data_IF_666010146254
#
_entry.id   IF_666010146254
#
_cell.length_a   1.000
_cell.length_b   1.000
_cell.length_c   1.000
_cell.angle_alpha   90.00
_cell.angle_beta   90.00
_cell.angle_gamma   90.00
#
_symmetry.space_group_name_H-M   'P 1'
#
loop_
_entity.id
_entity.type
_entity.pdbx_description
1 polymer ?
#
# COMPACT_ATOMS: atom_id res chain seq x y z
N UNK A 1 -48.38 -94.20 18.96
CA UNK A 1 -49.48 -92.91 18.89
C UNK A 1 -48.60 -92.31 19.30
N UNK A 2 -48.83 -91.08 18.23
CA UNK A 2 -48.27 -89.81 19.24
C UNK A 2 -46.93 -89.31 19.53
N UNK A 3 -45.90 -88.00 19.66
CA UNK A 3 -45.59 -87.19 18.69
C UNK A 3 -44.59 -86.19 19.22
N UNK A 4 -43.20 -85.56 18.64
CA UNK A 4 -42.99 -84.26 18.51
C UNK A 4 -41.69 -84.59 20.20
N UNK A 5 -40.59 -84.16 20.13
CA UNK A 5 -40.47 -82.80 19.42
C UNK A 5 -38.72 -82.65 19.43
N UNK A 6 -37.73 -82.55 18.09
CA UNK A 6 -36.49 -81.85 17.61
C UNK A 6 -35.41 -81.40 18.53
N UNK A 7 -34.56 -81.41 18.60
CA UNK A 7 -33.83 -80.53 17.99
C UNK A 7 -32.36 -80.60 17.67
N UNK A 8 -31.87 -79.70 16.34
CA UNK A 8 -31.00 -80.64 15.36
C UNK A 8 -29.10 -79.42 16.14
N UNK A 9 -28.45 -80.32 16.18
CA UNK A 9 -27.08 -79.72 15.44
C UNK A 9 -26.49 -80.22 14.26
N UNK A 10 -26.38 -80.00 13.30
CA UNK A 10 -24.80 -80.49 12.39
C UNK A 10 -24.30 -79.21 12.02
N UNK A 11 -22.73 -80.23 11.84
CA UNK A 11 -21.80 -79.29 11.76
C UNK A 11 -21.44 -78.83 10.84
N UNK A 12 -20.44 -77.98 10.49
CA UNK A 12 -20.08 -77.37 9.50
C UNK A 12 -20.23 -75.64 9.04
N UNK A 13 -19.03 -74.98 9.03
CA UNK A 13 -18.82 -73.68 8.79
C UNK A 13 -17.43 -73.04 9.29
N UNK A 14 -16.55 -73.55 7.88
CA UNK A 14 -14.73 -72.65 8.23
C UNK A 14 -15.38 -70.84 8.40
N UNK A 15 -13.63 -70.38 8.31
CA UNK A 15 -13.24 -69.50 8.51
C UNK A 15 -13.63 -68.60 9.88
N UNK A 16 -12.48 -67.53 10.34
CA UNK A 16 -12.27 -66.59 10.82
C UNK A 16 -11.32 -66.16 12.19
N UNK A 17 -10.08 -66.61 11.73
CA UNK A 17 -8.82 -65.92 12.73
C UNK A 17 -7.96 -66.13 11.41
N UNK A 18 -7.90 -65.17 10.51
CA UNK A 18 -6.85 -64.05 10.45
C UNK A 18 -7.18 -62.49 9.83
N UNK A 19 -7.54 -61.87 11.32
CA UNK A 19 -7.73 -60.60 11.73
C UNK A 19 -7.42 -60.32 12.90
N UNK A 20 -6.80 -59.56 13.20
CA UNK A 20 -6.15 -58.46 14.45
C UNK A 20 -4.38 -58.77 13.76
N UNK A 21 -3.92 -57.72 13.33
CA UNK A 21 -2.58 -57.04 13.71
C UNK A 21 -2.09 -56.33 12.69
N UNK A 22 -2.80 -54.91 11.99
CA UNK A 22 -1.90 -54.10 11.46
C UNK A 22 -2.50 -53.06 11.44
N UNK A 23 -2.80 -52.45 12.66
CA UNK A 23 -3.03 -50.96 12.30
C UNK A 23 -1.80 -50.52 13.42
N UNK A 24 -1.01 -50.10 11.91
CA UNK A 24 0.34 -48.98 12.19
C UNK A 24 -0.18 -47.85 11.54
N UNK A 25 -0.79 -47.27 12.44
CA UNK A 25 -1.06 -45.91 12.83
C UNK A 25 0.55 -45.24 12.39
N UNK A 26 0.65 -45.06 11.33
CA UNK A 26 1.98 -43.85 11.17
C UNK A 26 1.32 -42.87 10.98
N UNK A 27 1.44 -41.92 12.32
CA UNK A 27 1.26 -40.98 12.43
C UNK A 27 2.01 -39.89 11.64
N UNK A 28 1.68 -39.32 10.89
CA UNK A 28 2.41 -38.73 9.50
C UNK A 28 2.44 -37.23 10.40
N UNK A 29 3.40 -36.51 10.80
CA UNK A 29 3.91 -35.67 11.23
C UNK A 29 3.25 -34.23 10.28
N UNK A 30 1.71 -34.24 10.01
CA UNK A 30 1.51 -32.90 9.97
C UNK A 30 2.34 -31.85 9.39
N UNK A 31 2.53 -31.20 7.90
CA UNK A 31 3.46 -30.07 7.39
C UNK A 31 2.67 -29.38 7.50
N UNK A 32 2.93 -28.19 8.29
CA UNK A 32 1.83 -26.90 7.88
C UNK A 32 2.97 -25.65 7.27
N UNK A 33 2.14 -24.56 6.84
CA UNK A 33 2.73 -23.58 6.85
C UNK A 33 3.40 -23.32 7.63
N UNK A 34 4.82 -22.36 7.61
CA UNK A 34 5.19 -21.87 8.51
C UNK A 34 4.88 -20.50 8.72
N UNK A 35 5.66 -19.69 9.60
CA UNK A 35 5.73 -18.16 9.84
C UNK A 35 7.13 -17.46 9.94
N UNK A 36 6.40 -16.29 9.40
CA UNK A 36 7.58 -15.79 9.10
C UNK A 36 8.75 -15.12 10.02
N UNK A 37 10.33 -15.26 9.84
CA UNK A 37 10.77 -15.05 11.08
C UNK A 37 11.97 -13.61 10.99
N UNK A 38 11.97 -12.94 11.96
CA UNK A 38 12.88 -11.77 12.04
C UNK A 38 11.99 -10.49 12.48
N UNK A 39 12.15 -9.93 11.53
CA UNK A 39 11.83 -8.04 11.40
C UNK A 39 10.77 -8.43 10.01
N UNK A 40 9.54 -8.09 10.21
CA UNK A 40 8.43 -8.15 8.87
C UNK A 40 7.88 -6.94 8.44
N UNK A 41 8.38 -6.21 8.01
CA UNK A 41 8.27 -4.82 7.76
C UNK A 41 7.59 -4.53 6.65
N UNK A 42 6.82 -2.97 6.37
CA UNK A 42 6.32 -2.90 5.15
C UNK A 42 6.85 -1.27 4.97
N UNK A 43 8.08 -0.70 4.42
CA UNK A 43 8.44 0.41 4.75
C UNK A 43 8.39 1.46 3.41
N UNK A 44 7.47 2.92 3.51
CA UNK A 44 7.52 3.06 2.52
C UNK A 44 8.91 4.20 2.20
N UNK A 45 9.55 4.97 0.78
CA UNK A 45 10.57 5.61 1.36
C UNK A 45 10.08 7.09 2.06
N UNK A 46 9.05 7.66 1.89
CA UNK A 46 8.55 8.15 2.04
C UNK A 46 7.30 8.39 3.20
N UNK A 47 6.77 9.22 4.32
CA UNK A 47 5.83 9.14 5.31
C UNK A 47 4.89 10.11 5.15
N UNK A 48 4.84 10.66 4.21
CA UNK A 48 4.76 12.07 3.29
C UNK A 48 3.23 11.66 2.60
N UNK A 49 1.80 12.68 2.09
CA UNK A 49 0.89 12.24 1.53
C UNK A 49 1.02 12.41 0.26
N UNK A 50 0.49 11.77 -0.71
CA UNK A 50 0.60 11.76 -1.98
C UNK A 50 1.61 11.89 -2.65
N UNK A 51 2.98 11.41 -2.38
CA UNK A 51 3.97 11.20 -2.71
C UNK A 51 4.29 9.70 -3.30
N UNK A 52 5.04 9.33 -4.24
CA UNK A 52 5.48 8.49 -5.33
C UNK A 52 7.00 8.57 -4.82
N UNK A 53 7.13 7.26 -4.52
CA UNK A 53 8.30 6.80 -3.67
C UNK A 53 8.96 5.67 -4.32
N UNK A 54 9.72 4.96 -3.45
CA UNK A 54 10.32 3.50 -3.16
C UNK A 54 9.23 2.82 -1.83
N UNK A 55 9.08 1.49 -2.12
CA UNK A 55 8.59 0.67 -0.79
C UNK A 55 9.65 -0.54 -0.92
N UNK A 56 9.88 -0.74 0.68
CA UNK A 56 10.40 -1.95 0.81
C UNK A 56 9.64 -2.76 1.71
N UNK A 57 9.53 -4.37 1.39
CA UNK A 57 8.94 -5.11 1.52
C UNK A 57 9.89 -6.41 2.52
N UNK A 58 10.23 -6.46 3.92
CA UNK A 58 11.43 -7.02 4.35
C UNK A 58 10.47 -8.24 5.46
N UNK A 59 11.20 -9.36 5.15
CA UNK A 59 10.55 -10.32 5.60
C UNK A 59 12.01 -12.03 5.58
N UNK A 60 11.93 -12.57 6.25
CA UNK A 60 12.36 -14.42 6.53
C UNK A 60 11.90 -15.13 6.38
N UNK A 61 11.46 -15.82 5.77
CA UNK A 61 11.16 -17.24 5.27
C UNK A 61 11.72 -18.12 5.66
N UNK A 62 10.87 -19.44 6.27
CA UNK A 62 11.00 -20.56 6.99
C UNK A 62 11.15 -21.78 6.14
N UNK A 63 11.26 -21.39 4.76
CA UNK A 63 11.41 -22.41 3.94
C UNK A 63 12.07 -21.87 2.50
N UNK A 64 12.67 -23.04 1.92
CA UNK A 64 13.74 -22.35 0.61
C UNK A 64 12.57 -21.83 -0.47
N UNK A 65 12.93 -20.51 -0.93
CA UNK A 65 11.90 -19.97 -2.64
C UNK A 65 13.31 -20.69 -3.59
N UNK A 66 12.81 -21.28 -4.20
CA UNK A 66 13.25 -22.06 -5.66
C UNK A 66 12.57 -20.40 -6.50
N UNK A 67 12.85 -21.44 -7.76
CA UNK A 67 12.41 -20.46 -8.90
C UNK A 67 11.07 -20.84 -9.26
N UNK A 68 10.64 -19.45 -9.69
CA UNK A 68 9.25 -19.68 -9.72
C UNK A 68 8.74 -19.26 -8.31
N UNK A 69 9.25 -19.02 -7.32
CA UNK A 69 8.53 -19.07 -5.96
C UNK A 69 7.67 -17.32 -6.17
N UNK A 70 6.49 -17.45 -5.44
CA UNK A 70 5.50 -16.70 -5.53
C UNK A 70 5.33 -16.04 -3.89
N UNK A 71 5.22 -14.91 -4.13
CA UNK A 71 5.16 -14.07 -2.95
C UNK A 71 3.88 -13.13 -2.77
N UNK A 72 3.00 -13.01 -2.42
CA UNK A 72 1.80 -11.61 -2.56
C UNK A 72 1.49 -10.69 -1.29
N UNK A 73 1.65 -9.42 -1.63
CA UNK A 73 1.30 -8.81 -0.66
C UNK A 73 0.21 -7.90 -1.09
N UNK A 74 -0.76 -7.95 -0.04
CA UNK A 74 -1.71 -7.27 -0.33
C UNK A 74 -1.97 -5.77 0.68
N UNK A 75 -1.89 -4.93 -0.24
CA UNK A 75 -1.97 -3.57 0.89
C UNK A 75 -3.83 -2.98 0.86
N UNK A 76 -3.84 -2.40 2.33
CA UNK A 76 -5.16 -2.28 2.86
C UNK A 76 -5.91 -1.24 1.96
N UNK A 77 -7.14 -0.60 2.04
CA UNK A 77 -8.05 -0.10 1.22
C UNK A 77 -7.68 1.79 1.98
N UNK A 78 -7.02 2.10 1.62
CA UNK A 78 -5.62 3.48 2.30
C UNK A 78 -5.64 4.26 1.34
N UNK A 79 -5.47 3.83 -0.11
CA UNK A 79 -5.27 4.74 -1.47
C UNK A 79 -4.04 4.90 -1.81
N UNK A 80 -3.05 3.42 -1.52
CA UNK A 80 -2.10 3.14 -2.32
C UNK A 80 -2.23 2.94 -3.59
N UNK A 81 -1.19 3.78 -4.48
CA UNK A 81 -1.10 3.22 -5.78
C UNK A 81 -0.13 3.06 -6.32
N UNK A 82 -0.15 2.16 -7.31
CA UNK A 82 1.25 1.54 -8.49
C UNK A 82 1.03 2.20 -9.99
N UNK A 83 1.70 2.17 -10.76
CA UNK A 83 1.72 2.56 -11.78
C UNK A 83 1.19 1.17 -12.53
N UNK A 84 0.17 1.29 -13.20
CA UNK A 84 -0.72 -0.08 -14.22
C UNK A 84 -0.05 0.22 -15.47
N UNK A 85 0.40 1.37 -16.07
CA UNK A 85 0.94 1.55 -17.80
C UNK A 85 2.10 0.54 -17.91
N UNK A 86 3.17 0.24 -16.72
CA UNK A 86 4.04 -0.22 -17.08
C UNK A 86 4.15 -1.61 -15.96
N UNK A 87 4.63 -2.90 -16.09
CA UNK A 87 4.68 -3.84 -14.85
C UNK A 87 6.22 -2.72 -13.82
N UNK A 88 5.74 -2.75 -13.08
CA UNK A 88 6.59 -1.73 -11.59
C UNK A 88 7.76 -2.53 -11.28
N UNK A 89 8.74 -1.48 -11.14
CA UNK A 89 11.01 -2.08 -10.90
C UNK A 89 10.33 -2.52 -9.72
N UNK A 90 10.86 -3.26 -9.34
CA UNK A 90 10.82 -4.20 -8.22
C UNK A 90 12.89 -4.91 -8.67
N UNK A 91 13.57 -4.60 -7.18
CA UNK A 91 14.30 -5.13 -6.90
C UNK A 91 14.29 -6.11 -6.11
N UNK A 92 15.12 -7.38 -5.96
CA UNK A 92 15.10 -8.49 -4.72
C UNK A 92 16.93 -8.34 -4.31
N UNK A 93 16.51 -7.82 -2.79
CA UNK A 93 18.23 -7.56 -2.67
C UNK A 93 18.14 -8.69 -1.33
N UNK A 94 19.43 -9.44 -1.14
CA UNK A 94 19.54 -10.51 -0.80
C UNK A 94 20.85 -9.71 0.56
N UNK A 95 20.51 -9.92 1.91
CA UNK A 95 21.91 -9.57 2.34
C UNK A 95 22.74 -9.78 2.92
N UNK A 96 23.57 -10.73 1.59
CA UNK A 96 25.22 -10.75 1.51
C UNK A 96 25.44 -9.32 1.28
N UNK A 97 26.62 -9.06 2.62
CA UNK A 97 27.53 -7.91 3.09
C UNK A 97 28.80 -8.21 2.31
N UNK A 98 29.49 -6.97 1.62
CA UNK A 98 30.95 -7.60 1.60
C UNK A 98 31.89 -7.88 0.62
N UNK A 99 31.00 -8.26 -0.66
CA UNK A 99 31.61 -8.59 -2.00
C UNK A 99 31.29 -7.16 -2.47
N UNK A 100 32.52 -6.55 -3.67
CA UNK A 100 32.29 -5.79 -4.20
C UNK A 100 31.16 -6.57 -5.54
N UNK A 101 30.46 -6.19 -6.11
CA UNK A 101 29.26 -6.87 -7.03
C UNK A 101 30.34 -7.08 -8.18
N UNK A 102 30.70 -8.40 -8.32
CA UNK A 102 31.42 -8.65 -8.99
C UNK A 102 30.07 -9.40 -9.88
N UNK A 103 29.34 -8.63 -10.65
CA UNK A 103 29.10 -8.95 -11.92
C UNK A 103 27.70 -10.12 -12.31
N UNK A 104 27.31 -10.85 -10.91
CA UNK A 104 26.62 -11.92 -10.72
C UNK A 104 25.35 -11.16 -10.60
N UNK A 105 24.42 -11.79 -12.30
CA UNK A 105 22.91 -11.23 -12.28
C UNK A 105 22.26 -10.87 -11.28
N UNK A 106 21.73 -9.49 -10.57
CA UNK A 106 20.67 -9.11 -9.66
C UNK A 106 19.84 -10.09 -9.68
N UNK A 107 19.53 -10.91 -8.37
CA UNK A 107 18.24 -11.66 -8.50
C UNK A 107 17.18 -11.10 -9.24
N UNK A 108 16.93 -12.03 -10.49
CA UNK A 108 15.71 -11.50 -10.65
C UNK A 108 14.63 -11.91 -10.76
N UNK A 109 13.36 -10.99 -10.30
CA UNK A 109 12.14 -10.93 -9.92
C UNK A 109 10.88 -10.25 -10.50
N UNK A 110 10.50 -10.85 -11.03
CA UNK A 110 8.95 -9.89 -11.76
C UNK A 110 8.43 -9.40 -10.78
N UNK A 111 7.34 -8.43 -11.10
CA UNK A 111 6.15 -8.39 -10.37
C UNK A 111 5.19 -7.55 -11.33
N UNK A 112 3.90 -8.04 -10.88
CA UNK A 112 2.48 -7.76 -10.62
C UNK A 112 1.85 -7.05 -9.99
N UNK A 113 0.80 -5.52 -10.42
CA UNK A 113 -0.07 -5.44 -9.56
C UNK A 113 -1.54 -5.45 -9.95
N UNK A 114 -2.42 -6.01 -8.92
CA UNK A 114 -3.93 -5.87 -9.12
C UNK A 114 -4.30 -4.90 -8.38
N UNK A 115 -5.38 -4.04 -9.09
CA UNK A 115 -5.80 -2.59 -8.47
C UNK A 115 -6.86 -3.08 -8.20
N UNK A 116 -7.50 -4.09 -8.46
CA UNK A 116 -9.00 -4.67 -7.99
C UNK A 116 -8.84 -5.56 -7.02
N UNK A 117 -7.54 -5.84 -6.45
CA UNK A 117 -7.34 -6.93 -5.23
C UNK A 117 -6.48 -6.36 -4.10
N UNK A 118 -5.58 -4.84 -4.48
CA UNK A 118 -4.88 -4.54 -4.01
C UNK A 118 -3.76 -5.46 -3.91
N UNK A 119 -3.37 -6.00 -4.28
CA UNK A 119 -2.14 -7.25 -4.35
C UNK A 119 -1.06 -7.05 -5.44
N UNK A 120 0.19 -7.05 -5.04
CA UNK A 120 1.16 -7.04 -5.26
C UNK A 120 1.62 -8.22 -5.58
N UNK A 121 1.86 -9.19 -6.32
CA UNK A 121 2.01 -10.29 -6.99
C UNK A 121 3.89 -10.35 -7.25
N UNK A 122 4.54 -11.37 -7.08
CA UNK A 122 6.28 -11.28 -7.04
C UNK A 122 6.20 -12.90 -7.55
N UNK A 123 7.25 -12.62 -8.37
CA UNK A 123 7.91 -13.77 -9.19
C UNK A 123 8.93 -14.43 -9.39
N UNK A 124 9.55 -15.30 -8.47
CA UNK A 124 11.23 -15.30 -8.55
C UNK A 124 11.52 -16.01 -9.85
N UNK A 125 12.88 -15.21 -10.47
CA UNK A 125 13.39 -15.55 -11.92
C UNK A 125 14.43 -15.99 -11.64
N UNK A 126 15.05 -16.26 -10.27
CA UNK A 126 16.80 -16.66 -10.05
C UNK A 126 17.10 -18.19 -10.21
N UNK A 127 17.56 -18.71 -10.80
CA UNK A 127 17.94 -20.00 -11.12
C UNK A 127 18.48 -20.49 -10.19
N UNK A 128 18.84 -19.70 -9.22
CA UNK A 128 19.59 -20.30 -8.15
C UNK A 128 18.63 -20.57 -6.81
N UNK A 129 18.16 -21.84 -5.99
CA UNK A 129 17.04 -21.64 -4.72
C UNK A 129 17.91 -20.46 -3.51
N UNK A 130 16.70 -19.46 -3.06
CA UNK A 130 17.58 -18.60 -2.17
C UNK A 130 17.33 -19.84 -0.87
N UNK A 131 18.04 -20.15 -0.09
CA UNK A 131 17.78 -21.03 1.01
C UNK A 131 16.70 -21.05 2.01
N UNK A 132 16.43 -21.39 2.88
CA UNK A 132 15.00 -21.04 4.29
C UNK A 132 16.33 -20.54 4.81
N UNK A 133 15.49 -19.04 6.12
CA UNK A 133 15.96 -18.60 6.88
C UNK A 133 16.87 -17.42 6.54
N UNK A 134 16.46 -17.07 5.10
CA UNK A 134 17.75 -16.29 4.19
C UNK A 134 16.11 -14.96 4.34
N UNK A 135 17.25 -13.74 5.03
CA UNK A 135 16.27 -12.24 4.91
C UNK A 135 16.05 -11.83 3.97
N UNK A 136 15.42 -11.14 3.06
CA UNK A 136 15.09 -11.10 1.91
C UNK A 136 14.51 -9.38 1.96
N UNK A 137 14.53 -8.77 1.20
CA UNK A 137 14.19 -7.06 0.88
C UNK A 137 13.64 -6.96 -0.35
N UNK A 138 12.76 -6.54 -0.95
CA UNK A 138 12.08 -6.65 -2.03
C UNK A 138 11.51 -5.17 -2.25
N UNK A 139 12.45 -4.25 -2.79
CA UNK A 139 12.09 -2.87 -3.16
C UNK A 139 11.72 -2.65 -4.27
N UNK A 140 10.15 -2.13 -4.28
CA UNK A 140 9.50 -2.00 -5.32
C UNK A 140 9.21 -0.20 -5.27
N UNK A 141 9.47 0.46 -6.66
CA UNK A 141 9.46 1.57 -7.04
C UNK A 141 8.08 2.27 -7.75
N UNK A 142 7.64 3.11 -7.72
CA UNK A 142 6.90 3.92 -8.24
C UNK A 142 5.44 3.58 -7.36
N UNK A 143 5.68 3.59 -5.78
CA UNK A 143 4.69 3.09 -5.07
C UNK A 143 4.12 4.62 -4.68
N UNK A 144 2.69 5.20 -4.92
CA UNK A 144 2.41 6.31 -4.81
C UNK A 144 1.81 6.32 -3.35
N UNK A 145 2.00 6.84 -2.33
CA UNK A 145 1.55 6.90 -0.79
C UNK A 145 0.37 7.06 -0.71
N UNK A 146 -0.39 7.29 0.33
CA UNK A 146 -2.36 7.68 -0.21
C UNK A 146 -1.87 9.31 0.19
N UNK A 147 -3.11 10.05 -0.59
CA UNK A 147 -3.61 11.23 -1.07
C UNK A 147 -3.79 12.03 0.18
N UNK A 148 -4.18 11.09 1.53
CA UNK A 148 -4.41 11.72 2.62
C UNK A 148 -3.97 11.59 3.46
N UNK A 149 -3.80 11.58 5.24
CA UNK A 149 -3.15 11.27 6.24
C UNK A 149 -4.39 9.83 6.47
N UNK A 150 -3.23 8.56 6.95
CA UNK A 150 -3.99 7.28 7.19
C UNK A 150 -3.38 7.14 8.77
N UNK A 151 -3.87 6.24 9.42
CA UNK A 151 -4.11 5.38 10.29
C UNK A 151 -2.50 4.08 10.13
N UNK A 152 -2.12 4.07 11.45
CA UNK A 152 -1.20 2.89 11.10
C UNK A 152 -2.02 1.82 10.67
N UNK A 153 -1.52 0.69 9.97
CA UNK A 153 -2.42 -0.19 9.24
C UNK A 153 -1.81 -1.78 8.84
N UNK A 154 -1.83 -2.73 7.97
CA UNK A 154 -1.07 -3.92 8.11
C UNK A 154 -1.45 -3.96 6.52
N UNK A 155 -0.22 -4.50 5.74
CA UNK A 155 -0.34 -5.73 4.51
C UNK A 155 -0.66 -7.22 5.10
N UNK A 156 -1.08 -8.07 4.52
CA UNK A 156 -1.02 -9.75 4.18
C UNK A 156 0.06 -9.86 3.55
N UNK A 157 0.95 -10.73 4.17
CA UNK A 157 1.92 -11.27 3.12
C UNK A 157 2.30 -12.44 3.15
N UNK A 158 1.94 -13.57 1.79
CA UNK A 158 1.88 -14.72 1.86
C UNK A 158 3.25 -15.00 0.78
N UNK A 159 3.73 -16.07 1.30
CA UNK A 159 4.87 -16.81 0.32
C UNK A 159 4.26 -18.22 0.03
N UNK A 160 4.42 -18.47 -1.30
CA UNK A 160 4.04 -19.88 -1.78
C UNK A 160 5.31 -20.62 -2.58
N UNK A 161 5.69 -21.78 -2.79
CA UNK A 161 6.57 -22.43 -3.19
C UNK A 161 6.72 -22.27 -4.66
N UNK A 162 5.65 -21.99 -5.60
CA UNK A 162 5.32 -21.98 -6.87
C UNK A 162 4.40 -21.07 -7.62
N UNK A 163 4.46 -20.09 -8.23
CA UNK A 163 3.57 -19.75 -9.08
C UNK A 163 2.48 -20.95 -9.87
N UNK A 164 1.60 -21.36 -9.61
CA UNK A 164 0.91 -22.43 -10.40
C UNK A 164 -0.50 -21.86 -11.17
N UNK A 165 -0.27 -21.58 -12.54
CA UNK A 165 -1.46 -20.91 -13.17
C UNK A 165 -2.05 -22.29 -14.10
N UNK A 166 -3.00 -22.95 -13.32
CA UNK A 166 -3.77 -24.06 -14.34
C UNK A 166 -5.38 -23.32 -14.38
N UNK A 167 -6.02 -23.17 -15.91
CA UNK A 167 -7.34 -22.45 -15.64
C UNK A 167 -8.42 -23.57 -14.84
N UNK A 168 -7.55 -24.79 -14.39
CA UNK A 168 -8.86 -25.90 -13.78
C UNK A 168 -8.63 -25.74 -12.24
N UNK A 169 -8.11 -24.87 -11.66
CA UNK A 169 -7.35 -24.67 -10.31
C UNK A 169 -8.25 -23.06 -9.92
N UNK A 170 -9.29 -23.16 -8.82
CA UNK A 170 -9.81 -21.93 -8.31
C UNK A 170 -8.89 -21.01 -7.96
N UNK A 171 -9.02 -19.63 -8.34
CA UNK A 171 -7.95 -18.70 -8.42
C UNK A 171 -7.31 -18.42 -6.75
N UNK A 172 -8.26 -18.76 -5.69
CA UNK A 172 -7.78 -18.79 -4.58
C UNK A 172 -6.79 -19.72 -4.09
N UNK A 173 -6.61 -21.24 -4.47
CA UNK A 173 -5.66 -21.97 -4.61
C UNK A 173 -4.79 -22.52 -5.55
N UNK A 174 -4.70 -20.89 -6.95
CA UNK A 174 -3.62 -20.61 -7.86
C UNK A 174 -2.65 -19.73 -7.27
N UNK A 175 -1.98 -21.25 -6.90
CA UNK A 175 -0.56 -20.31 -6.34
C UNK A 175 0.87 -21.69 -5.74
N UNK A 176 0.75 -22.56 -6.13
CA UNK A 176 1.02 -23.45 -4.87
C UNK A 176 0.80 -23.88 -3.68
N UNK A 177 1.92 -24.48 -3.19
CA UNK A 177 1.71 -24.78 -1.43
C UNK A 177 2.13 -23.26 -0.91
N UNK A 178 1.50 -23.09 0.31
CA UNK A 178 1.93 -21.88 1.02
C UNK A 178 3.12 -22.24 1.70
N UNK A 179 4.19 -21.48 1.68
CA UNK A 179 5.59 -21.90 2.99
C UNK A 179 5.27 -21.22 3.82
N UNK A 180 5.43 -19.63 3.66
CA UNK A 180 4.79 -19.33 5.14
C UNK A 180 3.60 -18.00 4.64
N UNK A 181 2.72 -17.97 5.99
CA UNK A 181 1.85 -16.76 5.94
C UNK A 181 0.21 -17.50 5.72
N UNK A 182 -0.64 -16.82 5.50
CA UNK A 182 -0.81 -15.23 5.34
C UNK A 182 -0.53 -14.36 6.84
N UNK A 183 -0.03 -13.43 6.98
CA UNK A 183 1.04 -12.74 7.68
C UNK A 183 0.66 -11.40 7.89
N UNK A 184 0.49 -10.71 9.22
CA UNK A 184 0.45 -9.00 9.01
C UNK A 184 1.58 -8.21 9.25
N UNK A 185 1.44 -7.18 8.24
CA UNK A 185 3.20 -6.56 8.28
C UNK A 185 2.87 -5.40 8.21
N UNK A 186 3.06 -4.43 9.17
CA UNK A 186 2.72 -3.61 9.78
C UNK A 186 3.11 -2.45 8.46
N UNK A 187 1.94 -1.52 8.28
CA UNK A 187 2.60 0.10 7.79
C UNK A 187 2.32 0.79 8.25
N UNK A 188 3.24 1.52 8.56
CA UNK A 188 3.86 3.13 8.96
C UNK A 188 2.07 4.26 9.02
N UNK A 189 2.45 4.84 9.93
CA UNK A 189 0.99 6.04 9.86
C UNK A 189 1.62 6.80 8.66
N UNK A 190 0.73 7.48 7.75
CA UNK A 190 0.79 8.54 6.83
C UNK A 190 0.42 9.47 7.57
N UNK A 191 1.18 11.15 7.76
CA UNK A 191 1.25 12.00 8.56
C UNK A 191 0.90 13.47 7.76
N UNK A 192 0.27 14.00 8.01
CA UNK A 192 -0.11 15.44 7.90
C UNK A 192 1.45 15.93 7.84
N UNK A 193 2.10 16.70 6.60
CA UNK A 193 3.69 17.44 6.58
C UNK A 193 3.12 19.04 7.05
N UNK A 194 3.96 19.60 7.53
CA UNK A 194 3.53 21.17 8.04
C UNK A 194 3.31 22.19 6.32
N UNK A 195 2.81 23.00 6.58
CA UNK A 195 3.43 23.95 5.80
C UNK A 195 4.35 24.59 5.84
N UNK A 196 5.36 24.95 4.56
CA UNK A 196 6.58 25.47 5.06
C UNK A 196 6.64 26.90 4.22
N UNK A 197 7.84 27.27 3.67
CA UNK A 197 8.30 28.69 3.18
C UNK A 197 8.24 29.99 4.07
N UNK A 198 7.77 31.15 3.68
CA UNK A 198 7.61 32.25 3.85
C UNK A 198 6.24 32.49 5.06
N UNK A 199 5.01 31.74 4.29
CA UNK A 199 3.66 31.54 5.34
C UNK A 199 3.61 32.98 5.45
N UNK A 200 3.46 33.94 4.34
CA UNK A 200 2.92 34.97 4.70
C UNK A 200 1.71 35.62 3.71
N UNK A 201 0.85 36.40 4.72
CA UNK A 201 -0.34 37.34 4.20
C UNK A 201 0.20 38.57 4.08
N UNK A 202 0.35 38.99 2.68
CA UNK A 202 1.16 40.24 2.49
C UNK A 202 -0.52 41.34 1.69
N UNK A 203 -0.80 42.08 2.08
CA UNK A 203 -1.89 42.69 1.55
C UNK A 203 -0.89 43.63 0.32
N UNK A 204 -1.35 44.18 -1.04
CA UNK A 204 -0.47 45.31 -1.58
C UNK A 204 -0.55 46.56 -0.99
N UNK A 205 -1.69 47.33 -0.36
CA UNK A 205 -1.85 48.25 0.40
C UNK A 205 -1.79 47.92 2.13
N UNK A 206 -1.52 48.67 2.33
CA UNK A 206 -1.92 48.45 3.78
C UNK A 206 -2.44 49.50 4.87
N UNK A 207 -2.85 50.73 4.32
CA UNK A 207 -3.65 51.91 4.61
C UNK A 207 -5.10 51.26 5.15
N UNK A 208 -5.46 51.08 6.44
CA UNK A 208 -6.50 50.85 6.70
C UNK A 208 -7.87 51.38 5.77
N UNK A 209 -9.04 50.46 5.70
CA UNK A 209 -10.27 50.60 4.85
C UNK A 209 -10.10 50.44 3.69
N UNK A 210 -8.66 50.34 2.80
CA UNK A 210 -8.73 49.90 1.97
C UNK A 210 -8.81 48.75 1.21
N UNK A 211 -9.16 48.67 -0.14
CA UNK A 211 -9.28 47.28 -0.73
C UNK A 211 -8.00 46.86 -1.26
N UNK A 212 -7.55 46.26 -1.09
CA UNK A 212 -6.10 45.54 -1.67
C UNK A 212 -6.41 44.24 -2.52
N UNK A 213 -5.38 43.94 -3.25
CA UNK A 213 -4.68 42.86 -3.70
C UNK A 213 -4.20 42.13 -2.57
N UNK A 214 -4.22 40.82 -2.18
CA UNK A 214 -3.14 40.58 -0.97
C UNK A 214 -2.71 38.86 -1.81
N UNK A 215 -1.56 38.63 -1.19
CA UNK A 215 -0.59 37.69 -1.93
C UNK A 215 -0.13 36.97 -0.89
N UNK A 216 -0.65 35.59 -0.75
CA UNK A 216 -0.34 34.43 0.29
C UNK A 216 0.69 33.63 -0.62
N UNK A 217 2.04 33.46 0.17
CA UNK A 217 2.96 32.37 -0.08
C UNK A 217 3.34 31.75 0.69
N UNK A 218 3.55 30.02 0.35
CA UNK A 218 3.37 29.19 1.30
C UNK A 218 4.22 27.60 0.26
N UNK A 219 4.11 26.87 1.14
CA UNK A 219 5.16 25.61 0.67
C UNK A 219 4.56 24.35 1.33
N UNK A 220 4.43 23.47 0.39
CA UNK A 220 3.18 22.14 0.57
C UNK A 220 4.11 20.86 0.78
N UNK A 221 3.75 20.26 2.13
CA UNK A 221 4.69 19.12 2.12
C UNK A 221 4.48 18.39 1.15
N UNK A 222 2.94 17.44 1.45
CA UNK A 222 2.02 16.57 0.50
C UNK A 222 2.26 16.79 -0.86
N UNK A 223 1.20 15.79 -1.33
CA UNK A 223 0.69 16.47 -2.81
C UNK A 223 -0.71 17.48 -2.21
N UNK A 224 -0.94 18.06 -3.13
CA UNK A 224 -2.57 18.42 -3.38
C UNK A 224 -3.28 18.35 -4.83
N UNK A 225 -3.78 16.76 -4.30
CA UNK A 225 -4.68 16.85 -6.10
C UNK A 225 -5.50 17.37 -6.67
N UNK A 226 -5.93 16.96 -7.56
CA UNK A 226 -7.25 17.56 -7.94
C UNK A 226 -8.41 17.60 -7.14
N UNK A 227 -9.27 18.62 -6.84
CA UNK A 227 -10.61 18.35 -6.06
C UNK A 227 -10.21 18.77 -4.45
N UNK A 228 -8.68 18.76 -4.05
CA UNK A 228 -7.83 19.38 -3.40
C UNK A 228 -8.47 20.75 -2.51
N UNK A 229 -7.91 20.83 -1.67
CA UNK A 229 -8.76 22.48 -1.35
C UNK A 229 -7.63 22.42 -0.26
N UNK A 230 -7.63 24.20 -0.53
CA UNK A 230 -7.00 25.35 0.58
C UNK A 230 -7.55 26.25 1.54
N UNK A 231 -7.65 26.20 2.53
CA UNK A 231 -8.50 26.53 3.68
C UNK A 231 -7.34 28.08 4.43
N UNK A 232 -7.53 28.58 4.46
CA UNK A 232 -6.90 29.84 5.14
C UNK A 232 -7.97 30.39 6.05
N UNK A 233 -7.44 30.83 7.41
CA UNK A 233 -8.02 31.21 8.50
C UNK A 233 -7.49 32.59 8.59
N UNK A 234 -8.26 33.44 8.53
CA UNK A 234 -7.88 34.89 9.29
C UNK A 234 -8.15 35.25 10.36
N UNK A 235 -7.64 36.26 11.07
CA UNK A 235 -7.94 36.45 12.54
C UNK A 235 -9.57 37.41 12.32
N UNK A 236 -10.48 37.61 13.65
CA UNK A 236 -11.57 38.64 13.35
C UNK A 236 -11.41 39.44 13.77
N UNK A 237 -10.17 40.28 12.54
CA UNK A 237 -9.86 41.65 13.40
C UNK A 237 -10.05 42.46 11.99
N UNK A 238 -11.13 42.78 11.26
CA UNK A 238 -11.51 43.50 10.18
C UNK A 238 -11.33 43.22 8.84
N UNK A 239 -10.39 41.80 8.75
CA UNK A 239 -10.26 41.19 7.46
C UNK A 239 -11.80 40.98 6.74
N UNK A 240 -12.16 41.52 5.66
CA UNK A 240 -13.08 41.17 4.95
C UNK A 240 -12.88 41.40 3.36
N UNK A 241 -13.94 40.14 2.58
CA UNK A 241 -13.06 40.15 1.02
C UNK A 241 -14.99 39.59 0.75
N UNK A 242 -14.92 39.63 -0.39
CA UNK A 242 -16.30 38.91 -1.39
C UNK A 242 -16.53 37.69 -1.36
N UNK A 243 -17.90 36.99 -0.98
CA UNK A 243 -18.43 35.78 -0.31
C UNK A 243 -17.64 35.14 -1.61
N UNK A 244 -17.37 35.47 -3.18
CA UNK A 244 -16.64 34.67 -4.14
C UNK A 244 -15.07 35.24 -4.40
N UNK A 245 -14.35 35.40 -3.78
CA UNK A 245 -13.06 36.23 -4.17
C UNK A 245 -12.49 35.55 -5.43
N UNK A 246 -11.79 36.77 -6.08
CA UNK A 246 -10.96 36.24 -7.06
C UNK A 246 -9.66 35.45 -7.00
N UNK A 247 -9.26 34.55 -7.03
CA UNK A 247 -7.96 33.65 -6.98
C UNK A 247 -7.32 33.24 -8.25
N UNK A 248 -5.98 33.62 -7.67
CA UNK A 248 -4.82 33.32 -8.68
C UNK A 248 -3.99 32.18 -8.43
N UNK A 249 -3.63 31.17 -8.66
CA UNK A 249 -2.73 30.33 -8.77
C UNK A 249 -1.42 30.68 -9.10
N UNK A 250 -0.51 30.66 -8.55
CA UNK A 250 1.11 30.48 -9.32
C UNK A 250 2.20 29.67 -8.58
N UNK A 251 2.59 28.67 -9.44
CA UNK A 251 3.39 27.46 -9.26
C UNK A 251 4.73 27.46 -10.42
N UNK A 252 5.63 26.40 -10.06
CA UNK A 252 6.48 26.38 -10.97
C UNK A 252 5.35 25.89 -12.69
N UNK A 253 4.51 25.09 -12.55
CA UNK A 253 3.55 24.63 -13.71
C UNK A 253 2.62 25.71 -13.70
N UNK A 254 2.01 26.48 -13.26
CA UNK A 254 0.55 27.06 -12.99
C UNK A 254 1.00 28.69 -13.59
N UNK A 255 0.78 29.42 -14.25
CA UNK A 255 1.44 31.05 -14.11
C UNK A 255 -0.25 31.72 -14.02
N UNK A 256 -0.85 32.32 -12.93
CA UNK A 256 -2.07 32.43 -13.30
C UNK A 256 -3.68 31.56 -12.63
N UNK A 257 -3.36 30.27 -12.79
CA UNK A 257 -4.58 29.56 -12.94
C UNK A 257 -5.53 30.18 -12.26
N UNK A 258 -6.96 30.41 -12.38
CA UNK A 258 -7.94 31.11 -11.69
C UNK A 258 -8.33 29.98 -10.98
N UNK A 259 -8.88 30.04 -9.84
CA UNK A 259 -9.41 28.75 -8.76
C UNK A 259 -10.73 29.81 -8.19
N UNK A 260 -11.73 28.63 -7.98
CA UNK A 260 -12.89 29.03 -6.98
C UNK A 260 -12.26 29.25 -5.50
N UNK A 261 -12.69 30.25 -4.95
CA UNK A 261 -12.85 30.18 -3.75
C UNK A 261 -14.27 30.89 -3.16
N UNK A 262 -14.16 30.65 -2.18
CA UNK A 262 -15.30 31.05 -0.62
C UNK A 262 -15.05 31.50 0.27
N UNK A 263 -15.47 32.79 0.65
CA UNK A 263 -14.99 32.92 2.02
C UNK A 263 -16.20 33.01 2.72
N UNK A 264 -16.56 32.71 4.01
CA UNK A 264 -16.94 32.42 5.28
C UNK A 264 -16.75 33.94 5.94
N UNK A 265 -17.34 34.99 5.95
CA UNK A 265 -17.31 36.17 7.17
C UNK A 265 -17.50 35.54 8.68
N UNK A 266 -18.35 34.75 9.03
CA UNK A 266 -18.47 34.26 10.29
C UNK A 266 -17.91 33.64 10.53
N UNK A 267 -17.29 33.01 10.21
CA UNK A 267 -15.64 31.77 9.96
C UNK A 267 -14.43 32.22 10.00
N UNK A 268 -14.17 33.57 9.67
CA UNK A 268 -13.25 34.06 8.82
C UNK A 268 -12.41 33.25 8.24
N UNK A 269 -13.02 32.61 7.39
CA UNK A 269 -12.11 31.46 6.68
C UNK A 269 -12.46 31.42 5.33
N UNK A 270 -11.73 31.60 4.32
CA UNK A 270 -11.46 31.46 2.53
C UNK A 270 -10.83 30.09 2.31
N UNK A 271 -12.13 29.84 1.65
CA UNK A 271 -11.87 28.02 1.09
C UNK A 271 -11.58 28.31 -0.22
N UNK A 272 -10.31 27.20 -0.63
CA UNK A 272 -9.87 27.81 -2.10
C UNK A 272 -9.87 26.46 -2.94
N UNK A 273 -10.63 26.08 -3.75
CA UNK A 273 -10.82 24.79 -4.50
C UNK A 273 -9.74 24.33 -5.86
N UNK A 274 -9.01 23.82 -5.98
CA UNK A 274 -8.12 23.38 -7.43
C UNK A 274 -8.92 23.47 -8.24
N UNK A 275 -9.86 22.80 -7.95
CA UNK A 275 -10.72 22.09 -9.46
C UNK A 275 -10.35 20.86 -10.03
N UNK A 276 -11.57 20.33 -10.45
CA UNK A 276 -11.38 18.26 -10.78
C UNK A 276 -11.16 18.61 -12.36
N UNK A 277 -10.25 19.60 -12.96
CA UNK A 277 -9.90 19.56 -14.41
C UNK A 277 -7.97 19.10 -14.42
N UNK A 278 -7.72 18.22 -13.38
CA UNK A 278 -6.97 17.56 -13.42
C UNK A 278 -5.62 18.33 -12.52
N UNK A 279 -5.79 19.74 -12.43
CA UNK A 279 -4.90 20.55 -11.92
C UNK A 279 -4.52 19.33 -10.37
N UNK A 280 -2.86 19.94 -10.03
CA UNK A 280 -3.01 19.42 -8.81
C UNK A 280 -1.12 20.09 -8.53
N UNK A 281 -1.13 20.29 -6.95
CA UNK A 281 0.08 20.52 -6.88
C UNK A 281 0.98 19.35 -6.42
N UNK A 282 1.88 19.45 -6.92
CA UNK A 282 3.42 18.45 -6.42
C UNK A 282 3.66 19.04 -4.73
N UNK A 283 4.08 17.64 -4.13
CA UNK A 283 5.10 17.56 -2.97
C UNK A 283 5.93 18.97 -3.22
N UNK A 284 6.53 19.84 -2.32
CA UNK A 284 7.57 20.62 -2.07
C UNK A 284 7.21 21.71 -2.64
N UNK A 285 6.21 21.88 -3.34
CA UNK A 285 5.96 22.78 -4.26
C UNK A 285 5.68 24.30 -3.49
N UNK A 286 6.89 25.48 -3.77
CA UNK A 286 5.91 26.77 -3.43
C UNK A 286 4.96 27.36 -4.48
N UNK A 287 3.69 27.75 -3.67
CA UNK A 287 2.52 28.41 -4.10
C UNK A 287 2.63 29.92 -3.88
N UNK A 288 2.14 30.45 -4.93
CA UNK A 288 1.66 31.84 -4.73
C UNK A 288 0.05 32.04 -4.53
N UNK A 289 -0.67 32.62 -3.93
CA UNK A 289 -1.83 32.68 -3.91
C UNK A 289 -2.39 34.40 -4.37
N UNK A 290 -2.48 34.83 -5.22
CA UNK A 290 -3.04 36.55 -5.15
C UNK A 290 -4.72 36.47 -5.38
N UNK A 291 -5.14 36.82 -4.04
CA UNK A 291 -6.53 36.92 -3.99
C UNK A 291 -6.64 38.45 -4.41
N UNK A 292 -7.48 38.57 -5.30
CA UNK A 292 -7.56 39.85 -6.56
C UNK A 292 -8.82 40.34 -6.03
N UNK A 293 -8.45 41.82 -6.18
CA UNK A 293 -9.80 42.63 -5.80
C UNK A 293 -10.89 42.51 -4.90
N UNK A 294 -10.79 43.16 -3.86
CA UNK A 294 -11.79 43.04 -2.93
C UNK A 294 -11.17 42.08 -1.56
N UNK A 295 -10.21 42.61 -1.01
CA UNK A 295 -9.72 42.30 0.28
C UNK A 295 -9.58 43.44 1.22
N UNK A 296 -10.53 43.88 2.32
CA UNK A 296 -10.57 45.03 2.95
C UNK A 296 -9.69 44.50 4.42
N UNK A 297 -8.85 45.72 4.93
CA UNK A 297 -8.57 45.44 6.17
C UNK A 297 -8.78 46.62 7.13
#
# INVERSE_FOLDING_TARGET
>A
MKRRSSSVRDDGGAEQERGAHLQLAQRHRKIVAGSFKGHSALEPEFATPGVVGKFALRFTTTGPLAKHARITCQLPDHGWTLPTASPPTVVLQLPSPNEQATTAALPLVKMNWSAATRTMEFTLLNESVIPADTPLVLVVSGVGTPEKATPQSEAVVTTFEKLVARSTVPASTRGGQIVDGPAAFAIPKIVPGSIGGAKRWSPSNCCPGVVSDVTLAFTVNGKVPAGGKLLVELPPDGWDMDGQPKVLLRTPVYHNKVLTASWDCNQHTLEIYLGNDGASIATKTNVILTVAQRVVA
#
